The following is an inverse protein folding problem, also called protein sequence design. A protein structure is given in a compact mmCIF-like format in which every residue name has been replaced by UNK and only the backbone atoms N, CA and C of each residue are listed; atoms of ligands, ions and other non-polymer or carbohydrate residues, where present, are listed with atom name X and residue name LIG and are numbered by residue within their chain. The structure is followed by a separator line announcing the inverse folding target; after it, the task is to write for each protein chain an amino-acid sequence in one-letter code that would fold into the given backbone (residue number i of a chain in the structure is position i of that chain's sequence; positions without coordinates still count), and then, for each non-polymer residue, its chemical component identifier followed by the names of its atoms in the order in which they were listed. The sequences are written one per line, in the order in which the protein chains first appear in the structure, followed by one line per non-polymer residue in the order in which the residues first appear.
data_IF_934240891741
#
_entry.id   IF_934240891741
#
_cell.length_a   1.000
_cell.length_b   1.000
_cell.length_c   1.000
_cell.angle_alpha   90.00
_cell.angle_beta   90.00
_cell.angle_gamma   90.00
#
_symmetry.space_group_name_H-M   'P 1'
#
loop_
_entity.id
_entity.type
_entity.pdbx_description
1 polymer ?
#
# COMPACT_ATOMS: atom_id res chain seq x y z
N UNK A 1 38.16 12.40 93.13
CA UNK A 1 38.24 11.06 92.17
C UNK A 1 36.51 11.30 91.90
N UNK A 2 36.51 10.79 90.61
CA UNK A 2 36.04 10.23 89.39
C UNK A 2 34.59 9.85 90.17
N UNK A 3 33.13 10.25 89.58
CA UNK A 3 32.31 9.42 88.62
C UNK A 3 31.00 10.07 88.94
N UNK A 4 30.26 9.63 88.15
CA UNK A 4 29.92 9.91 86.31
C UNK A 4 28.39 10.50 85.91
N UNK A 5 28.46 10.47 84.75
CA UNK A 5 27.38 11.36 83.94
C UNK A 5 26.26 10.14 83.44
N UNK A 6 25.21 10.85 83.27
CA UNK A 6 24.44 10.43 82.82
C UNK A 6 23.22 11.49 82.19
N UNK A 7 22.89 11.64 80.81
CA UNK A 7 22.40 12.94 80.13
C UNK A 7 21.39 12.47 79.08
N UNK A 8 20.14 13.06 79.14
CA UNK A 8 18.97 12.60 78.76
C UNK A 8 18.70 13.36 76.90
N UNK A 9 19.17 13.00 75.93
CA UNK A 9 18.75 13.45 74.59
C UNK A 9 17.48 13.30 73.50
N UNK A 10 16.44 13.84 73.58
CA UNK A 10 15.81 13.88 72.85
C UNK A 10 15.82 14.06 71.33
N UNK A 11 15.60 13.07 71.02
CA UNK A 11 15.36 13.40 69.32
C UNK A 11 14.20 13.69 69.01
N UNK A 12 14.64 14.62 67.55
CA UNK A 12 13.26 15.04 66.77
C UNK A 12 14.30 14.53 65.62
N UNK A 13 13.02 13.48 65.26
CA UNK A 13 13.02 12.79 63.58
C UNK A 13 12.36 13.50 62.64
N UNK A 14 13.15 14.35 61.78
CA UNK A 14 12.48 14.76 60.09
C UNK A 14 12.51 13.54 59.29
N UNK A 15 11.21 13.70 58.59
CA UNK A 15 10.63 13.20 57.07
C UNK A 15 11.50 13.65 56.30
N UNK A 16 12.18 13.02 55.38
CA UNK A 16 13.25 13.63 54.25
C UNK A 16 12.41 13.05 53.27
N UNK A 17 11.03 13.45 52.88
CA UNK A 17 10.44 12.86 51.71
C UNK A 17 11.25 13.05 50.21
N UNK A 18 12.10 12.39 50.13
CA UNK A 18 12.54 12.22 48.80
C UNK A 18 11.77 12.10 47.67
N UNK A 19 11.37 13.08 46.61
CA UNK A 19 10.40 13.10 45.76
C UNK A 19 11.49 12.50 44.45
N UNK A 20 11.06 11.47 44.34
CA UNK A 20 11.62 10.62 42.62
C UNK A 20 10.34 11.60 42.05
N UNK A 21 11.07 12.57 40.92
CA UNK A 21 10.18 12.88 39.94
C UNK A 21 10.63 12.22 38.74
N UNK A 22 9.32 11.06 38.71
CA UNK A 22 9.95 10.00 37.38
C UNK A 22 10.00 10.87 36.31
N UNK A 23 10.47 10.68 35.21
CA UNK A 23 10.55 11.54 34.13
C UNK A 23 9.14 11.45 32.91
N UNK A 24 8.53 12.70 33.26
CA UNK A 24 7.80 12.77 31.84
C UNK A 24 7.84 13.04 31.07
N UNK A 25 8.46 11.60 30.42
CA UNK A 25 8.24 11.13 28.79
C UNK A 25 7.05 11.75 28.25
N UNK A 26 6.68 13.08 28.18
CA UNK A 26 5.56 13.36 27.41
C UNK A 26 5.83 13.25 26.05
N UNK A 27 5.05 12.27 25.34
CA UNK A 27 5.38 11.98 24.12
C UNK A 27 5.27 13.16 23.48
N UNK A 28 6.05 13.46 22.94
CA UNK A 28 6.51 15.01 21.96
C UNK A 28 5.90 14.63 20.55
N UNK A 29 4.59 15.42 20.54
CA UNK A 29 4.10 15.41 19.03
C UNK A 29 3.89 16.70 18.66
N UNK A 30 4.96 16.52 17.48
CA UNK A 30 5.33 17.86 16.47
C UNK A 30 4.15 17.58 15.34
N UNK A 31 3.71 19.15 15.09
CA UNK A 31 2.55 19.84 13.98
C UNK A 31 4.01 19.95 12.76
N UNK A 32 3.79 19.87 11.58
CA UNK A 32 4.06 20.17 10.43
C UNK A 32 2.79 20.75 9.46
N UNK A 33 2.90 21.73 9.21
CA UNK A 33 2.28 22.60 7.86
C UNK A 33 2.93 22.84 7.18
N UNK A 34 4.10 22.72 6.64
CA UNK A 34 5.08 23.22 5.44
C UNK A 34 6.41 22.57 5.20
N UNK A 35 7.39 23.55 4.83
CA UNK A 35 8.94 22.49 4.58
C UNK A 35 9.68 22.42 5.40
N UNK A 36 10.18 21.53 5.23
CA UNK A 36 11.66 20.73 6.36
C UNK A 36 12.29 20.12 5.77
N UNK A 37 13.67 20.37 5.79
CA UNK A 37 15.04 19.12 5.21
C UNK A 37 15.81 18.74 6.11
N UNK A 38 16.89 17.72 6.14
CA UNK A 38 17.67 17.66 6.92
C UNK A 38 17.56 17.67 8.65
N UNK A 39 16.18 17.13 9.16
CA UNK A 39 16.02 17.28 10.53
C UNK A 39 15.50 15.48 10.78
N UNK A 40 15.75 16.16 12.04
CA UNK A 40 15.14 15.02 13.00
C UNK A 40 13.65 15.83 13.68
N UNK A 41 12.48 14.53 13.75
CA UNK A 41 11.56 15.22 14.62
C UNK A 41 11.51 14.07 15.54
N UNK A 42 11.70 13.94 16.72
CA UNK A 42 12.19 13.61 18.47
C UNK A 42 11.02 12.49 18.22
N UNK A 43 10.07 12.20 17.74
CA UNK A 43 8.43 11.78 18.61
C UNK A 43 7.29 11.78 17.30
N UNK A 44 6.61 12.29 17.66
CA UNK A 44 5.28 11.73 16.30
C UNK A 44 5.17 12.93 15.48
N UNK A 45 4.61 12.51 14.69
CA UNK A 45 4.65 13.68 13.34
C UNK A 45 2.96 13.70 13.36
N UNK A 46 2.68 15.09 13.25
CA UNK A 46 0.88 15.10 12.61
C UNK A 46 1.18 16.08 11.69
N UNK A 47 0.64 16.27 10.61
CA UNK A 47 -0.34 16.97 9.18
C UNK A 47 -1.39 17.44 9.89
N UNK A 48 -1.56 18.95 10.64
CA UNK A 48 -3.10 18.97 10.76
C UNK A 48 -4.08 19.00 9.69
N UNK A 49 -5.31 18.87 9.72
CA UNK A 49 -5.92 18.96 8.64
C UNK A 49 -6.24 20.37 7.89
N UNK A 50 -6.48 20.01 6.56
CA UNK A 50 -6.49 21.07 5.61
C UNK A 50 -4.60 21.41 5.20
N UNK A 51 -4.06 20.76 5.94
CA UNK A 51 -2.52 21.64 5.76
C UNK A 51 -1.34 20.73 4.71
N UNK A 52 -0.61 21.18 4.30
CA UNK A 52 0.74 20.28 3.68
C UNK A 52 1.46 20.17 4.24
N UNK A 53 2.29 19.25 4.24
CA UNK A 53 3.74 19.30 4.80
C UNK A 53 4.39 18.66 3.63
N UNK A 54 5.88 18.97 3.74
CA UNK A 54 6.91 18.50 2.50
C UNK A 54 7.93 18.33 3.17
N UNK A 55 8.78 16.82 3.48
CA UNK A 55 9.51 16.54 4.43
C UNK A 55 11.02 15.89 3.10
N UNK A 56 12.11 16.67 2.94
CA UNK A 56 13.01 16.12 2.32
C UNK A 56 14.28 15.30 3.42
N UNK A 57 14.75 14.58 3.51
CA UNK A 57 15.63 13.80 4.23
C UNK A 57 15.46 13.92 5.72
N UNK A 58 14.26 13.61 6.16
CA UNK A 58 13.97 13.87 7.46
C UNK A 58 13.92 12.44 8.35
N UNK A 59 14.11 12.56 9.44
CA UNK A 59 14.05 10.89 10.02
C UNK A 59 12.66 11.24 10.99
N UNK A 60 11.83 10.47 11.20
CA UNK A 60 10.77 10.90 12.12
C UNK A 60 10.76 9.93 13.26
N UNK A 61 11.32 9.99 14.66
CA UNK A 61 11.12 8.86 15.65
C UNK A 61 10.07 8.98 16.43
N UNK A 62 8.91 8.52 15.70
CA UNK A 62 7.23 8.41 16.35
C UNK A 62 6.33 7.60 15.20
N UNK A 63 5.25 8.22 15.52
CA UNK A 63 4.04 7.65 13.93
C UNK A 63 3.52 9.02 13.75
N UNK A 64 3.39 8.95 12.31
CA UNK A 64 3.28 9.73 11.58
C UNK A 64 1.30 9.72 11.41
N UNK A 65 0.56 11.01 11.52
CA UNK A 65 -0.58 11.12 11.03
C UNK A 65 -1.04 12.30 10.63
N UNK A 66 -1.58 11.81 9.48
CA UNK A 66 -2.07 12.68 8.14
C UNK A 66 -3.47 12.74 8.14
N UNK A 67 -4.27 14.21 9.07
CA UNK A 67 -5.18 14.21 9.21
C UNK A 67 -6.39 14.61 7.46
N UNK A 68 -7.20 14.58 8.35
CA UNK A 68 -8.45 15.16 6.94
C UNK A 68 -7.76 15.87 6.23
N UNK A 69 -8.58 15.67 5.03
CA UNK A 69 -8.15 16.69 3.81
C UNK A 69 -6.27 17.52 3.92
N UNK A 70 -5.38 16.48 4.47
CA UNK A 70 -3.92 17.14 4.94
C UNK A 70 -3.35 16.01 3.34
N UNK A 71 -2.11 16.63 3.57
CA UNK A 71 -0.75 16.10 2.66
C UNK A 71 0.13 15.79 3.30
N UNK A 72 0.86 14.90 2.99
CA UNK A 72 2.43 14.62 3.57
C UNK A 72 3.13 13.94 2.27
N UNK A 73 4.05 14.79 1.79
CA UNK A 73 5.05 14.46 1.31
C UNK A 73 6.53 14.06 1.94
N UNK A 74 7.02 12.92 1.38
CA UNK A 74 8.23 12.52 2.54
C UNK A 74 9.09 12.03 0.96
N UNK A 75 9.90 12.86 1.10
CA UNK A 75 11.17 12.40 -0.19
C UNK A 75 12.73 12.07 0.58
N UNK A 76 13.53 10.96 0.57
CA UNK A 76 14.83 10.41 1.13
C UNK A 76 14.23 10.23 2.75
N UNK A 77 13.10 10.22 2.91
CA UNK A 77 13.09 10.53 4.65
C UNK A 77 12.76 8.77 5.43
N UNK A 78 12.89 8.75 6.13
CA UNK A 78 12.75 7.62 7.29
C UNK A 78 11.86 8.25 8.38
N UNK A 79 10.73 7.00 8.52
CA UNK A 79 9.65 6.91 9.60
C UNK A 79 9.71 5.47 10.82
N UNK A 80 10.49 5.94 11.87
CA UNK A 80 10.19 4.92 12.78
C UNK A 80 9.28 4.65 13.84
N UNK A 81 8.15 4.69 12.59
CA UNK A 81 6.73 4.52 13.25
C UNK A 81 5.67 3.88 12.31
N UNK A 82 4.30 4.14 12.64
CA UNK A 82 3.51 3.70 11.81
C UNK A 82 2.99 4.93 11.05
N UNK A 83 2.79 4.83 9.46
CA UNK A 83 2.07 5.59 9.02
C UNK A 83 0.35 5.84 8.66
N UNK A 84 -0.30 7.01 9.19
CA UNK A 84 -1.70 6.71 9.28
C UNK A 84 -2.08 8.15 8.36
N UNK A 85 -3.02 7.88 7.19
CA UNK A 85 -3.45 8.76 6.66
C UNK A 85 -5.36 8.47 6.33
N UNK A 86 -5.74 9.84 6.72
CA UNK A 86 -6.91 9.89 7.32
C UNK A 86 -8.22 10.10 6.43
N UNK A 87 -9.10 10.46 6.31
CA UNK A 87 -10.57 10.69 5.53
C UNK A 87 -9.98 11.96 4.68
N UNK A 88 -10.06 11.89 3.32
CA UNK A 88 -9.36 12.67 2.07
C UNK A 88 -8.16 12.87 2.69
N UNK A 89 -7.04 12.34 3.18
CA UNK A 89 -5.54 12.85 3.12
C UNK A 89 -5.05 12.35 2.38
N UNK A 90 -3.98 12.50 1.78
CA UNK A 90 -2.75 12.10 0.59
C UNK A 90 -1.04 11.95 1.59
N UNK A 91 -0.69 10.79 1.04
CA UNK A 91 0.84 10.43 1.53
C UNK A 91 1.59 10.62 -0.13
N UNK A 92 2.64 10.93 -0.12
CA UNK A 92 3.58 10.57 -1.14
C UNK A 92 4.92 10.21 -0.80
N UNK A 93 5.41 9.27 -1.11
CA UNK A 93 6.28 8.51 -0.22
C UNK A 93 7.52 8.38 -1.12
N UNK A 94 8.11 9.17 -1.63
CA UNK A 94 9.52 8.86 -2.72
C UNK A 94 10.91 8.47 -1.82
N UNK A 95 11.38 7.10 -2.15
CA UNK A 95 12.66 7.14 -1.63
C UNK A 95 12.58 6.71 -0.25
N UNK A 96 11.40 6.49 0.42
CA UNK A 96 11.17 6.57 2.36
C UNK A 96 10.82 5.30 2.74
N UNK A 97 11.71 5.47 3.50
CA UNK A 97 11.46 4.07 4.95
C UNK A 97 10.54 4.25 6.28
N UNK A 98 9.43 3.32 5.80
CA UNK A 98 8.42 3.43 6.82
C UNK A 98 9.14 1.94 7.73
N UNK A 99 9.31 1.82 8.93
CA UNK A 99 9.25 0.97 9.71
C UNK A 99 7.90 0.17 10.33
N UNK A 100 7.15 0.83 10.70
CA UNK A 100 5.82 0.51 11.00
C UNK A 100 4.16 -0.03 10.12
N UNK A 101 3.19 -0.23 9.96
CA UNK A 101 2.42 -0.24 10.07
C UNK A 101 2.16 1.02 8.63
N UNK A 102 1.74 1.11 7.42
CA UNK A 102 0.79 1.99 6.43
C UNK A 102 -0.51 1.99 6.85
N UNK A 103 -1.32 2.88 7.08
CA UNK A 103 -2.96 2.59 7.24
C UNK A 103 -3.58 3.75 6.46
N UNK A 104 -4.54 3.53 5.59
CA UNK A 104 -5.07 4.50 4.73
C UNK A 104 -6.65 4.21 5.06
N UNK A 105 -7.42 4.99 5.46
CA UNK A 105 -8.86 5.43 6.00
C UNK A 105 -9.46 6.21 5.73
N UNK A 106 -10.19 6.12 4.65
CA UNK A 106 -11.37 7.05 4.04
C UNK A 106 -10.26 8.15 3.39
N UNK A 107 -8.84 7.44 2.98
CA UNK A 107 -7.94 8.23 2.11
C UNK A 107 -8.31 9.10 1.11
N UNK A 108 -7.75 10.20 0.41
CA UNK A 108 -7.86 10.49 -0.82
C UNK A 108 -6.58 9.18 -1.07
N UNK A 109 -5.24 8.91 -1.11
CA UNK A 109 -4.99 8.01 -1.59
C UNK A 109 -3.33 8.21 -1.12
N UNK A 110 -2.75 7.05 -1.50
CA UNK A 110 -1.44 6.72 -0.55
C UNK A 110 -0.18 6.43 -2.34
N UNK A 111 0.55 7.07 -3.04
CA UNK A 111 1.56 6.94 -3.49
C UNK A 111 3.25 6.76 -3.02
N UNK A 112 3.92 5.27 -3.20
CA UNK A 112 4.82 4.74 -3.02
C UNK A 112 5.82 5.18 -4.22
N UNK A 113 7.09 5.39 -4.31
CA UNK A 113 8.06 5.35 -5.17
C UNK A 113 8.99 5.30 -4.38
N UNK A 114 10.26 3.49 -5.06
CA UNK A 114 11.41 3.47 -4.77
C UNK A 114 11.55 3.58 -3.10
N UNK A 115 10.50 2.70 -2.41
CA UNK A 115 10.63 2.88 -0.80
C UNK A 115 10.05 1.73 -0.20
N UNK A 116 10.59 1.39 0.93
CA UNK A 116 10.16 0.28 1.76
C UNK A 116 9.39 0.40 3.26
N UNK A 117 8.34 -0.55 2.74
CA UNK A 117 7.25 -0.70 3.64
C UNK A 117 7.25 -1.88 4.43
N UNK A 118 7.78 -1.62 6.08
CA UNK A 118 8.57 -2.54 6.75
C UNK A 118 7.61 -3.54 7.42
N UNK A 119 5.91 -3.20 7.47
CA UNK A 119 4.89 -3.26 8.04
C UNK A 119 4.04 -3.77 7.02
N UNK A 120 2.68 -4.62 7.89
CA UNK A 120 1.69 -4.18 6.64
C UNK A 120 0.87 -3.57 6.15
N UNK A 121 0.79 -2.57 5.20
CA UNK A 121 -0.32 -2.07 4.64
C UNK A 121 -2.04 -2.63 4.38
N UNK A 122 -2.48 -1.44 4.68
CA UNK A 122 -4.13 -1.85 4.98
C UNK A 122 -5.01 -0.33 4.58
N UNK A 123 -5.35 -0.79 3.29
CA UNK A 123 -6.38 0.55 2.42
C UNK A 123 -7.85 -0.01 3.11
N UNK A 124 -8.71 0.99 3.71
CA UNK A 124 -9.80 0.70 3.48
C UNK A 124 -10.47 1.64 3.44
N UNK A 125 -11.47 1.76 2.21
CA UNK A 125 -12.38 3.04 1.99
C UNK A 125 -11.88 4.26 1.08
N UNK A 126 -10.45 3.72 1.04
CA UNK A 126 -9.71 4.92 0.35
C UNK A 126 -9.86 4.69 -1.64
N UNK A 127 -9.48 6.04 -1.80
CA UNK A 127 -9.21 6.31 -3.34
C UNK A 127 -8.46 5.74 -4.04
N UNK A 128 -7.41 5.55 -3.18
CA UNK A 128 -6.00 4.47 -4.16
C UNK A 128 -4.84 4.52 -2.86
N UNK A 129 -4.10 3.02 -3.45
CA UNK A 129 -3.21 2.56 -3.04
C UNK A 129 -1.59 2.39 -4.01
N UNK A 130 -0.86 3.23 -4.42
CA UNK A 130 -0.49 2.65 -5.63
C UNK A 130 0.95 2.92 -5.26
N UNK A 131 2.40 2.07 -5.43
CA UNK A 131 3.44 1.56 -5.62
C UNK A 131 3.94 1.13 -7.03
N UNK A 132 5.31 1.87 -6.91
CA UNK A 132 5.74 1.55 -7.84
C UNK A 132 7.30 1.51 -7.12
N UNK A 133 8.21 0.41 -7.76
CA UNK A 133 9.87 0.10 -7.52
C UNK A 133 10.05 -0.17 -6.15
N UNK A 134 8.75 -0.51 -5.53
CA UNK A 134 8.82 -0.66 -3.36
C UNK A 134 8.52 -1.96 -3.26
N UNK A 135 9.39 -2.09 -2.22
CA UNK A 135 9.55 -3.04 -1.17
C UNK A 135 8.36 -3.41 -0.09
N UNK A 136 7.50 -4.40 -0.09
CA UNK A 136 6.36 -3.99 0.80
C UNK A 136 7.19 -5.63 1.88
N UNK A 137 7.16 -5.96 2.76
CA UNK A 137 7.87 -6.87 3.55
C UNK A 137 7.29 -7.30 4.49
N UNK A 138 5.79 -6.86 4.49
CA UNK A 138 4.37 -7.61 4.77
C UNK A 138 3.47 -8.12 4.00
N UNK A 139 2.28 -8.03 4.16
CA UNK A 139 0.81 -8.26 3.34
C UNK A 139 0.16 -6.81 3.02
N UNK A 140 0.37 -6.49 1.89
CA UNK A 140 -1.09 -5.22 1.44
C UNK A 140 -2.59 -5.98 1.56
N UNK A 141 -3.31 -5.31 1.93
CA UNK A 141 -4.36 -5.71 2.12
C UNK A 141 -5.53 -4.45 1.48
N UNK A 142 -6.22 -4.15 0.50
CA UNK A 142 -7.10 -3.36 0.29
C UNK A 142 -8.98 -4.07 -0.09
N UNK A 143 -9.37 -2.87 0.76
CA UNK A 143 -10.77 -2.96 0.77
C UNK A 143 -11.63 -2.03 0.13
N UNK A 144 -12.50 -1.79 -0.98
CA UNK A 144 -13.31 -0.74 -1.18
C UNK A 144 -12.31 0.60 -1.91
N UNK A 145 -11.25 0.39 -2.55
CA UNK A 145 -10.10 1.36 -3.35
C UNK A 145 -9.57 0.81 -4.33
N UNK A 146 -8.65 1.60 -5.28
CA UNK A 146 -8.02 1.33 -5.86
C UNK A 146 -6.59 1.00 -5.71
N UNK A 147 -6.06 -0.32 -6.08
CA UNK A 147 -5.00 -1.09 -6.08
C UNK A 147 -3.74 -1.10 -7.21
N UNK A 148 -2.88 0.00 -7.42
CA UNK A 148 -1.94 -0.55 -8.31
C UNK A 148 -0.23 -0.48 -8.23
N UNK A 149 0.44 -1.94 -8.23
CA UNK A 149 1.54 -2.28 -7.88
C UNK A 149 2.58 -2.18 -9.24
N UNK A 150 3.72 -2.18 -9.29
CA UNK A 150 4.53 -2.17 -10.50
C UNK A 150 6.10 -2.31 -10.07
N UNK A 151 6.98 -3.12 -10.40
CA UNK A 151 8.16 -3.54 -10.56
C UNK A 151 8.73 -3.70 -8.67
N UNK A 152 7.52 -4.23 -8.16
CA UNK A 152 7.41 -3.93 -6.68
C UNK A 152 7.45 -5.61 -6.27
N UNK A 153 8.32 -5.78 -4.83
CA UNK A 153 7.94 -6.91 -4.14
C UNK A 153 7.34 -6.80 -2.85
N UNK A 154 6.26 -7.92 -2.74
CA UNK A 154 5.98 -8.36 -1.35
C UNK A 154 5.87 -9.43 -0.96
N UNK A 155 6.35 -9.49 0.27
CA UNK A 155 7.28 -10.57 0.93
C UNK A 155 5.88 -12.08 1.82
N UNK A 156 4.72 -11.04 1.52
CA UNK A 156 3.43 -11.63 2.10
C UNK A 156 2.11 -12.31 0.80
N UNK A 157 1.27 -11.94 1.56
CA UNK A 157 0.13 -11.88 0.79
C UNK A 157 -0.52 -10.50 -0.33
N UNK A 158 -1.01 -10.60 -1.27
CA UNK A 158 -1.63 -9.07 -1.35
C UNK A 158 -3.40 -9.59 -1.54
N UNK A 159 -4.13 -8.99 -1.15
CA UNK A 159 -5.43 -8.77 -1.25
C UNK A 159 -6.01 -7.68 -1.50
N UNK A 160 -7.03 -7.74 -2.69
CA UNK A 160 -8.02 -6.98 -2.45
C UNK A 160 -9.54 -7.16 -2.36
N UNK A 161 -10.11 -6.65 -2.03
CA UNK A 161 -11.79 -6.47 -1.69
C UNK A 161 -12.43 -5.78 -2.25
N UNK A 162 -13.76 -5.54 -3.05
CA UNK A 162 -14.55 -4.63 -4.10
C UNK A 162 -13.43 -3.55 -4.33
N UNK A 163 -12.51 -3.82 -4.55
CA UNK A 163 -11.41 -2.59 -5.48
C UNK A 163 -12.02 -1.60 -6.33
N UNK A 164 -12.20 -1.15 -6.95
CA UNK A 164 -12.57 -0.29 -8.50
C UNK A 164 -11.82 -1.22 -9.31
N UNK A 165 -10.31 -1.07 -9.28
CA UNK A 165 -9.67 -1.95 -9.85
C UNK A 165 -8.15 -2.70 -8.73
N UNK A 166 -7.65 -3.85 -9.59
CA UNK A 166 -6.11 -4.45 -9.02
C UNK A 166 -5.63 -4.43 -10.24
N UNK A 167 -4.50 -3.58 -10.21
CA UNK A 167 -3.64 -4.00 -11.45
C UNK A 167 -2.10 -4.20 -10.73
N UNK A 168 -1.29 -5.39 -11.27
CA UNK A 168 -0.10 -5.32 -10.92
C UNK A 168 0.91 -5.94 -12.12
N UNK A 169 2.06 -5.54 -11.91
CA UNK A 169 2.82 -5.23 -13.20
C UNK A 169 4.37 -5.85 -12.61
N UNK A 170 4.77 -6.39 -13.52
CA UNK A 170 6.41 -6.77 -13.25
C UNK A 170 6.51 -6.67 -11.76
N UNK A 171 6.10 -7.70 -10.88
CA UNK A 171 6.03 -8.01 -9.55
C UNK A 171 5.87 -9.47 -8.84
N UNK A 172 6.76 -9.37 -7.84
CA UNK A 172 7.02 -10.58 -6.94
C UNK A 172 5.93 -10.32 -5.44
N UNK A 173 5.61 -11.37 -5.40
CA UNK A 173 4.52 -11.76 -4.14
C UNK A 173 4.66 -12.91 -4.03
N UNK A 174 5.48 -13.18 -2.91
CA UNK A 174 5.69 -14.38 -2.15
C UNK A 174 4.93 -15.46 -1.61
N UNK A 175 3.68 -14.42 -0.97
CA UNK A 175 2.70 -15.70 -0.32
C UNK A 175 1.83 -15.41 -0.99
N UNK A 176 0.67 -15.15 -0.72
CA UNK A 176 -1.01 -15.39 -2.03
C UNK A 176 -1.20 -14.20 -2.34
N UNK A 177 -1.87 -14.40 -3.77
CA UNK A 177 -2.50 -13.56 -4.05
C UNK A 177 -3.71 -13.52 -4.45
N UNK A 178 -4.95 -12.82 -4.14
CA UNK A 178 -6.13 -12.89 -4.11
C UNK A 178 -7.05 -11.48 -4.39
N UNK A 179 -7.68 -11.61 -5.28
CA UNK A 179 -8.46 -10.35 -5.77
C UNK A 179 -10.11 -10.94 -5.82
N UNK A 180 -10.68 -10.11 -5.23
CA UNK A 180 -12.40 -10.40 -5.27
C UNK A 180 -13.26 -8.87 -5.40
N UNK A 181 -13.77 -9.20 -6.74
CA UNK A 181 -15.23 -8.65 -6.65
C UNK A 181 -14.51 -7.09 -7.37
N UNK A 182 -13.31 -7.01 -8.03
CA UNK A 182 -12.48 -5.80 -8.40
C UNK A 182 -13.64 -5.47 -9.34
N UNK A 183 -14.10 -3.74 -9.45
CA UNK A 183 -15.32 -3.68 -10.13
C UNK A 183 -15.05 -3.67 -12.13
N UNK A 184 -13.71 -2.58 -12.28
CA UNK A 184 -13.27 -2.72 -13.54
C UNK A 184 -12.66 -3.73 -13.93
N UNK A 185 -12.46 -4.78 -12.88
CA UNK A 185 -11.52 -5.77 -13.26
C UNK A 185 -9.99 -5.91 -12.55
N UNK A 186 -9.29 -6.53 -13.18
CA UNK A 186 -7.68 -6.49 -12.80
C UNK A 186 -6.61 -7.48 -13.95
N UNK A 187 -5.15 -7.00 -13.62
CA UNK A 187 -4.42 -7.28 -14.50
C UNK A 187 -3.48 -7.68 -13.42
N UNK A 188 -2.78 -8.84 -14.35
CA UNK A 188 -1.53 -9.40 -13.44
C UNK A 188 -0.79 -9.77 -14.68
N UNK A 189 0.37 -8.94 -14.85
CA UNK A 189 1.61 -8.83 -15.99
C UNK A 189 2.71 -8.64 -15.61
N UNK A 190 3.54 -10.10 -16.34
CA UNK A 190 5.32 -10.21 -15.98
C UNK A 190 5.52 -10.35 -14.94
N UNK A 191 4.51 -10.95 -13.86
CA UNK A 191 4.86 -11.07 -12.21
C UNK A 191 4.91 -12.61 -11.45
N UNK A 192 5.27 -13.02 -11.00
CA UNK A 192 5.56 -14.07 -10.05
C UNK A 192 4.75 -13.95 -8.71
N UNK A 193 3.90 -15.08 -8.65
CA UNK A 193 3.57 -15.54 -7.44
C UNK A 193 3.97 -16.53 -7.11
N UNK A 194 4.35 -16.35 -5.97
CA UNK A 194 4.98 -18.15 -5.01
C UNK A 194 3.81 -19.10 -4.55
N UNK A 195 3.16 -18.32 -3.64
CA UNK A 195 1.73 -18.98 -3.68
C UNK A 195 0.71 -19.31 -4.49
N UNK A 196 -0.62 -19.71 -4.09
CA UNK A 196 -1.80 -19.88 -4.60
C UNK A 196 -2.36 -18.09 -5.28
N UNK A 197 -2.82 -18.08 -6.09
CA UNK A 197 -3.43 -17.08 -7.00
C UNK A 197 -5.16 -17.12 -7.17
N UNK A 198 -5.79 -16.15 -6.80
CA UNK A 198 -7.42 -16.03 -7.05
C UNK A 198 -7.91 -15.28 -7.25
N UNK A 199 -8.36 -14.67 -8.47
CA UNK A 199 -9.70 -13.91 -9.16
C UNK A 199 -11.25 -14.33 -9.01
N UNK A 200 -11.55 -13.80 -8.32
CA UNK A 200 -13.19 -14.03 -8.15
C UNK A 200 -14.08 -13.01 -8.24
N UNK A 201 -15.14 -13.02 -8.87
CA UNK A 201 -16.36 -11.92 -8.64
C UNK A 201 -16.57 -10.92 -9.62
N UNK A 202 -15.47 -10.60 -10.17
CA UNK A 202 -15.48 -9.71 -10.82
C UNK A 202 -16.30 -9.42 -11.65
N UNK A 203 -17.35 -7.94 -11.44
CA UNK A 203 -18.89 -7.67 -12.46
C UNK A 203 -18.38 -7.51 -13.93
N UNK A 204 -19.92 -7.63 -14.36
CA UNK A 204 -19.95 -8.05 -15.60
C UNK A 204 -20.09 -6.45 -16.60
N UNK A 205 -19.46 -5.24 -15.92
CA UNK A 205 -19.52 -4.03 -16.65
C UNK A 205 -19.49 -4.60 -17.86
N UNK A 206 -19.22 -3.78 -18.91
CA UNK A 206 -18.66 -3.73 -20.16
C UNK A 206 -17.43 -2.89 -20.15
N UNK A 207 -16.76 -2.36 -19.41
CA UNK A 207 -15.14 -1.90 -19.48
C UNK A 207 -14.38 -3.01 -18.19
N UNK A 208 -15.35 -3.89 -17.56
CA UNK A 208 -14.67 -4.69 -16.66
C UNK A 208 -13.82 -5.56 -17.78
N UNK A 209 -12.35 -6.00 -17.14
CA UNK A 209 -11.44 -7.01 -17.64
C UNK A 209 -10.47 -7.69 -16.51
N UNK A 210 -10.69 -8.88 -16.76
CA UNK A 210 -9.81 -9.50 -16.41
C UNK A 210 -8.89 -10.09 -17.06
N UNK A 211 -7.02 -9.97 -16.67
CA UNK A 211 -6.55 -10.53 -17.76
C UNK A 211 -4.96 -10.68 -17.17
N UNK A 212 -5.28 -12.06 -16.83
CA UNK A 212 -3.82 -12.64 -16.35
C UNK A 212 -3.06 -13.09 -17.31
N UNK A 213 -1.69 -12.69 -17.14
CA UNK A 213 -0.78 -12.79 -18.51
C UNK A 213 -1.50 -12.20 -19.90
N UNK A 214 -1.43 -13.24 -21.32
CA UNK A 214 -2.21 -12.73 -22.38
C UNK A 214 -1.42 -11.63 -23.08
N UNK A 215 -1.35 -11.33 -24.59
CA UNK A 215 -1.14 -10.66 -25.09
C UNK A 215 -2.47 -9.47 -25.76
N UNK A 216 -3.64 -10.04 -25.57
CA UNK A 216 -4.37 -9.51 -26.04
C UNK A 216 -5.70 -10.04 -24.95
N UNK A 217 -6.95 -8.81 -24.67
CA UNK A 217 -6.97 -7.72 -25.17
C UNK A 217 -5.84 -6.60 -24.87
N UNK A 218 -5.21 -6.36 -23.76
CA UNK A 218 -4.50 -5.72 -23.79
C UNK A 218 -3.04 -6.41 -24.08
N UNK A 219 -2.00 -4.90 -24.80
CA UNK A 219 -0.76 -5.58 -25.24
C UNK A 219 0.60 -5.23 -24.08
N UNK A 220 1.15 -5.97 -24.26
CA UNK A 220 2.32 -5.55 -23.27
C UNK A 220 2.90 -5.89 -22.05
N UNK A 221 1.68 -7.00 -21.93
CA UNK A 221 1.63 -8.04 -20.89
C UNK A 221 2.10 -9.89 -21.43
N UNK A 222 3.26 -9.72 -20.76
CA UNK A 222 3.70 -11.31 -20.64
C UNK A 222 3.47 -12.13 -19.92
N UNK A 223 4.60 -13.16 -19.70
CA UNK A 223 3.90 -14.67 -18.64
C UNK A 223 4.30 -14.35 -17.33
N UNK A 224 3.75 -14.79 -16.85
CA UNK A 224 3.28 -14.96 -15.05
C UNK A 224 3.93 -16.71 -14.55
N UNK A 225 4.49 -16.49 -13.67
CA UNK A 225 4.77 -17.60 -13.11
C UNK A 225 3.68 -18.05 -11.80
N UNK A 226 3.59 -18.73 -11.64
CA UNK A 226 2.36 -19.16 -10.13
C UNK A 226 3.26 -20.21 -9.40
N UNK A 227 3.51 -20.31 -8.50
CA UNK A 227 4.58 -21.66 -7.18
C UNK A 227 3.19 -22.54 -7.06
N UNK A 228 2.28 -21.55 -6.36
CA UNK A 228 0.80 -22.20 -6.35
C UNK A 228 -0.71 -22.62 -7.53
N UNK A 229 -1.86 -23.22 -7.10
CA UNK A 229 -2.66 -23.19 -7.82
C UNK A 229 -2.88 -21.42 -8.44
N UNK A 230 -3.72 -21.71 -9.95
CA UNK A 230 -4.29 -20.59 -10.30
C UNK A 230 -5.95 -20.76 -10.24
N UNK A 231 -6.61 -20.26 -9.51
CA UNK A 231 -8.21 -20.12 -9.67
C UNK A 231 -8.91 -18.66 -10.26
N UNK A 232 -9.42 -18.88 -11.30
CA UNK A 232 -10.40 -17.99 -11.92
C UNK A 232 -11.62 -18.28 -12.00
N UNK A 233 -12.89 -17.73 -10.98
CA UNK A 233 -13.81 -18.23 -10.43
C UNK A 233 -15.08 -17.12 -10.70
N UNK A 234 -16.08 -17.33 -11.22
CA UNK A 234 -17.46 -16.61 -11.19
C UNK A 234 -17.26 -15.38 -11.42
N UNK A 235 -16.74 -14.96 -12.51
CA UNK A 235 -16.23 -13.74 -12.91
C UNK A 235 -17.39 -13.70 -14.32
N UNK A 236 -17.69 -12.47 -13.56
CA UNK A 236 -18.66 -11.98 -15.19
C UNK A 236 -17.86 -11.06 -16.35
N UNK A 237 -16.31 -10.58 -16.04
CA UNK A 237 -16.07 -9.97 -17.60
C UNK A 237 -15.53 -10.77 -18.04
N UNK A 238 -15.06 -10.16 -18.99
CA UNK A 238 -14.34 -10.94 -19.97
C UNK A 238 -12.87 -11.49 -19.07
N UNK A 239 -12.74 -13.16 -19.43
CA UNK A 239 -11.58 -13.26 -18.50
C UNK A 239 -10.06 -13.44 -19.69
N UNK A 240 -8.93 -13.39 -19.69
CA UNK A 240 -8.27 -14.29 -20.37
C UNK A 240 -7.34 -14.16 -19.60
N UNK A 241 -6.55 -15.76 -19.42
CA UNK A 241 -5.55 -16.39 -18.93
C UNK A 241 -4.47 -17.38 -19.97
N UNK A 242 -3.77 -16.80 -20.21
CA UNK A 242 -2.61 -16.95 -21.26
C UNK A 242 -1.34 -16.93 -21.06
N UNK A 243 -0.31 -17.51 -21.86
CA UNK A 243 1.03 -17.49 -21.46
C UNK A 243 1.76 -17.76 -20.20
N UNK A 244 0.67 -18.56 -19.36
CA UNK A 244 1.07 -18.32 -18.10
C UNK A 244 2.10 -19.78 -17.65
N UNK A 245 2.89 -19.78 -16.13
CA UNK A 245 3.46 -21.23 -16.25
C UNK A 245 2.45 -21.50 -14.65
N UNK A 246 1.71 -22.40 -14.33
CA UNK A 246 1.17 -22.76 -13.16
C UNK A 246 1.95 -24.12 -12.64
N UNK A 247 2.53 -24.09 -11.77
CA UNK A 247 3.31 -25.03 -10.76
C UNK A 247 2.18 -26.36 -9.99
N UNK A 248 1.09 -25.25 -9.71
CA UNK A 248 -0.23 -25.95 -9.28
C UNK A 248 -1.21 -26.81 -10.14
N UNK A 249 -2.32 -26.42 -9.80
CA UNK A 249 -3.88 -26.70 -10.61
C UNK A 249 -4.40 -24.93 -11.16
N UNK A 250 -4.66 -25.33 -12.02
CA UNK A 250 -5.41 -24.31 -13.35
C UNK A 250 -6.87 -24.66 -13.27
N UNK A 251 -7.29 -23.52 -12.50
CA UNK A 251 -8.77 -23.90 -12.45
C UNK A 251 -9.79 -23.00 -12.85
N UNK A 252 -10.90 -22.90 -13.98
CA UNK A 252 -11.91 -21.82 -14.70
C UNK A 252 -13.28 -22.46 -14.66
N UNK A 253 -13.92 -21.94 -13.12
CA UNK A 253 -15.05 -22.43 -13.07
C UNK A 253 -15.91 -21.16 -12.39
N UNK A 254 -17.50 -21.17 -13.42
CA UNK A 254 -18.53 -20.11 -13.24
C UNK A 254 -18.67 -19.10 -13.88
N UNK A 255 -17.49 -18.47 -14.40
CA UNK A 255 -16.88 -17.40 -15.15
C UNK A 255 -18.07 -17.41 -16.38
N UNK A 256 -18.42 -15.70 -16.61
CA UNK A 256 -19.56 -15.79 -17.72
C UNK A 256 -19.41 -14.59 -18.08
N UNK A 257 -19.02 -14.39 -19.13
CA UNK A 257 -18.81 -15.37 -20.64
C UNK A 257 -17.42 -16.50 -19.97
N UNK A 258 -17.46 -17.52 -20.36
CA UNK A 258 -16.19 -18.49 -20.01
C UNK A 258 -14.96 -18.00 -20.40
N UNK A 259 -14.36 -18.36 -19.17
CA UNK A 259 -12.97 -18.10 -19.82
C UNK A 259 -11.70 -18.22 -20.84
N UNK A 260 -10.81 -17.55 -21.87
CA UNK A 260 -10.32 -17.95 -23.16
C UNK A 260 -8.82 -17.66 -21.72
N UNK A 261 -8.69 -19.33 -22.16
CA UNK A 261 -7.25 -19.72 -21.68
C UNK A 261 -6.56 -20.78 -22.49
N UNK A 262 -5.91 -19.95 -23.00
CA UNK A 262 -4.38 -20.41 -23.76
C UNK A 262 -3.21 -20.42 -23.12
N UNK A 263 -2.29 -21.62 -24.39
CA UNK A 263 -0.71 -20.92 -23.85
C UNK A 263 -0.68 -21.21 -22.41
N UNK A 264 -0.97 -21.57 -21.37
CA UNK A 264 -0.77 -22.73 -20.14
C UNK A 264 -0.15 -23.48 -20.22
N UNK A 265 1.06 -23.37 -19.50
CA UNK A 265 1.82 -24.81 -19.14
C UNK A 265 1.55 -24.92 -17.55
N UNK A 266 0.27 -25.72 -17.68
CA UNK A 266 -0.03 -26.39 -16.25
C UNK A 266 1.08 -27.86 -15.98
N UNK A 267 1.04 -27.90 -14.48
CA UNK A 267 1.63 -29.18 -14.05
C UNK A 267 0.55 -29.41 -13.08
N UNK A 268 0.01 -29.42 -12.87
CA UNK A 268 -1.38 -29.93 -11.84
C UNK A 268 -2.32 -30.14 -13.32
N UNK A 269 -3.63 -30.24 -12.17
CA UNK A 269 -4.68 -30.39 -13.02
C UNK A 269 -5.27 -29.08 -14.18
N UNK A 270 -5.41 -29.09 -15.40
CA UNK A 270 -5.98 -28.23 -15.83
C UNK A 270 -7.74 -28.62 -16.40
N UNK A 271 -8.42 -27.38 -15.68
CA UNK A 271 -10.01 -27.33 -15.44
C UNK A 271 -10.40 -26.11 -15.88
N UNK A 272 -9.66 -25.64 -16.92
CA UNK A 272 -10.81 -24.58 -17.72
C UNK A 272 -11.09 -25.04 -19.15
N UNK A 273 -12.35 -24.66 -18.80
CA UNK A 273 -13.46 -25.66 -20.33
C UNK A 273 -12.51 -24.10 -20.82
N UNK A 274 -11.86 -24.09 -21.99
CA UNK A 274 -11.45 -23.20 -23.55
C UNK A 274 -12.70 -22.89 -24.13
N UNK A 275 -13.14 -21.53 -24.30
CA UNK A 275 -13.70 -21.31 -25.15
C UNK A 275 -13.01 -20.69 -26.37
N UNK A 276 -13.06 -20.87 -27.26
CA UNK A 276 -12.60 -20.25 -28.77
C UNK A 276 -13.71 -20.06 -29.44
N UNK A 277 -13.30 -18.48 -29.13
CA UNK A 277 -13.71 -17.14 -30.45
C UNK A 277 -13.51 -15.70 -29.74
N UNK A 278 -13.24 -15.16 -31.21
CA UNK A 278 -13.49 -13.79 -31.26
C UNK A 278 -13.06 -12.24 -30.71
N UNK A 279 -11.64 -12.29 -30.51
CA UNK A 279 -11.49 -10.74 -29.67
C UNK A 279 -10.06 -10.18 -30.78
N UNK A 280 -10.68 -9.58 -31.97
CA UNK A 280 -9.58 -9.11 -32.91
C UNK A 280 -10.08 -7.52 -32.98
N UNK A 281 -11.24 -6.82 -32.27
CA UNK A 281 -11.32 -5.58 -32.97
C UNK A 281 -11.51 -4.73 -31.63
N UNK A 282 -11.71 -5.62 -29.94
CA UNK A 282 -12.08 -4.86 -28.83
C UNK A 282 -10.59 -4.83 -28.25
N UNK A 283 -9.46 -5.39 -28.64
CA UNK A 283 -8.56 -5.78 -28.23
C UNK A 283 -7.57 -4.68 -27.99
N UNK A 284 -7.34 -3.76 -29.40
CA UNK A 284 -6.91 -2.20 -29.03
C UNK A 284 -7.34 -0.74 -28.44
N UNK A 285 -8.62 -1.03 -28.36
CA UNK A 285 -8.93 -0.46 -27.15
C UNK A 285 -8.99 -0.51 -25.90
N UNK A 286 -8.80 -2.01 -25.26
CA UNK A 286 -8.33 -2.02 -24.16
C UNK A 286 -7.11 -1.68 -23.51
N UNK A 287 -6.49 -2.14 -24.92
CA UNK A 287 -4.82 -1.92 -24.62
C UNK A 287 -4.55 -0.25 -24.32
N UNK A 288 -5.20 0.28 -25.61
CA UNK A 288 -5.40 1.81 -24.81
C UNK A 288 -5.57 2.06 -23.20
N UNK A 289 -7.17 1.41 -22.66
CA UNK A 289 -7.13 1.77 -21.66
C UNK A 289 -6.48 0.97 -20.22
N UNK A 290 -5.06 0.26 -20.64
CA UNK A 290 -4.78 -0.34 -19.52
C UNK A 290 -3.44 0.87 -19.51
N UNK A 291 -2.85 1.24 -20.45
CA UNK A 291 -1.63 2.22 -20.76
C UNK A 291 -1.94 3.34 -20.15
N UNK A 292 -3.41 4.04 -20.47
CA UNK A 292 -4.60 4.90 -20.01
C UNK A 292 -4.47 5.39 -18.74
N UNK A 293 -4.73 4.15 -17.78
CA UNK A 293 -4.82 3.69 -16.56
C UNK A 293 -3.87 3.94 -15.21
N UNK A 294 -2.14 3.01 -16.34
CA UNK A 294 -1.55 3.49 -15.33
C UNK A 294 -0.94 5.05 -15.51
N UNK A 295 -1.22 5.85 -16.66
CA UNK A 295 -0.71 7.51 -17.16
C UNK A 295 -2.06 8.28 -16.18
N UNK A 296 -2.82 7.68 -16.11
CA UNK A 296 -3.88 8.28 -15.41
C UNK A 296 -3.55 8.35 -13.66
N UNK A 297 -3.37 7.27 -12.87
CA UNK A 297 -2.91 7.04 -12.24
C UNK A 297 -1.83 7.55 -11.47
N UNK A 298 -0.42 7.76 -12.39
CA UNK A 298 0.95 8.71 -12.19
C UNK A 298 0.33 10.21 -12.37
N UNK A 299 -0.81 10.28 -12.95
CA UNK A 299 -0.91 12.05 -13.55
C UNK A 299 -1.47 12.66 -12.09
N UNK A 300 -2.17 11.35 -11.64
CA UNK A 300 -3.38 11.90 -10.33
C UNK A 300 -2.57 12.21 -9.17
N UNK A 301 -1.46 11.16 -8.61
CA UNK A 301 -0.54 11.13 -8.00
C UNK A 301 -0.02 12.30 -7.87
N UNK A 302 0.45 12.92 -9.25
CA UNK A 302 1.99 13.91 -9.30
C UNK A 302 0.96 15.20 -9.05
N UNK A 303 -0.16 15.16 -10.11
CA UNK A 303 -1.11 16.83 -9.79
C UNK A 303 -1.57 16.80 -8.58
N UNK A 304 -1.72 15.84 -7.47
CA UNK A 304 -1.95 15.76 -6.20
C UNK A 304 -1.02 16.38 -4.97
N UNK A 305 0.31 15.66 -5.46
CA UNK A 305 1.96 16.21 -5.04
C UNK A 305 2.08 18.08 -5.69
N UNK A 306 2.23 18.05 -6.79
CA UNK A 306 2.48 19.23 -6.97
C UNK A 306 1.58 20.67 -6.26
N UNK A 307 -0.03 20.23 -6.16
CA UNK A 307 -0.71 21.16 -5.65
C UNK A 307 -0.37 21.04 -3.76
N UNK A 308 0.15 19.92 -3.54
CA UNK A 308 0.27 19.99 -1.87
C UNK A 308 1.56 20.31 -1.40
N UNK A 309 3.11 20.36 -2.94
CA UNK A 309 4.12 21.07 -2.64
C UNK A 309 3.93 22.92 -2.28
N UNK A 310 3.41 23.10 -3.34
CA UNK A 310 2.69 24.44 -3.85
C UNK A 310 1.96 24.61 -1.92
N UNK A 311 1.35 24.51 -1.66
CA UNK A 311 0.68 24.54 0.12
C UNK A 311 1.23 24.74 0.68
N UNK A 312 2.39 23.64 0.86
CA UNK A 312 3.48 23.28 1.86
C UNK A 312 4.41 24.87 1.63
N UNK A 313 4.84 24.76 0.68
CA UNK A 313 5.96 26.25 0.08
C UNK A 313 5.33 27.91 0.71
N UNK A 314 4.17 27.70 0.06
CA UNK A 314 3.51 28.84 0.45
C UNK A 314 3.30 29.11 2.07
N UNK A 315 3.38 27.86 2.81
CA UNK A 315 2.96 27.80 4.48
C UNK A 315 4.64 28.28 5.35
N UNK A 316 5.63 27.99 4.28
CA UNK A 316 6.98 28.94 4.86
C UNK A 316 7.68 27.24 5.98
N UNK A 317 8.75 28.17 6.47
CA UNK A 317 9.34 26.25 7.62
C UNK A 317 8.43 25.57 8.38
N UNK A 318 8.30 24.15 8.46
CA UNK A 318 7.53 22.98 8.80
C UNK A 318 7.14 23.29 10.68
N UNK A 319 8.46 23.41 11.18
CA UNK A 319 8.44 23.71 12.49
C UNK A 319 9.03 25.44 13.63
N UNK A 320 8.22 26.12 12.87
CA UNK A 320 8.08 27.56 13.43
C UNK A 320 8.01 28.08 14.65
#
# INVERSE_FOLDING_TARGET
MRYRKIALTAAAAGLMAVGFAAPSQAALTTFCDGVAADVTVPGDLVVAANKSCELTNVTINGNVTVRADANLLLDGSTVNGNVRVLANGFGDLVGTSVTGTTVLNAAYGVYTEESALGNNVTSTDSGFFYSVGSNHARSVTSTNGETFIESGWVSRNLATTGDTLTDVYDTVIEGTYSVTGAEQGAILCLSEVDGDATFSGTPGDMQAILQIGASAPLTGCGFNVFGGDLSVTDNMAESYVSDNVVRGDLTCSGNTPATVAENNRVRGEDNCESAMAAASARSSMRSDVAADRKAEVKADAEARSEVAEDAAEAAGPAFS
#
